data_IF_374515327910
#
_entry.id   IF_374515327910
#
_cell.length_a   1.000
_cell.length_b   1.000
_cell.length_c   1.000
_cell.angle_alpha   90.00
_cell.angle_beta   90.00
_cell.angle_gamma   90.00
#
_symmetry.space_group_name_H-M   'P 1'
#
loop_
_entity.id
_entity.type
_entity.pdbx_description
1 polymer ?
#
# COMPACT_ATOMS: atom_id res chain seq x y z
N UNK A 1 3.84 20.63 73.47
CA UNK A 1 2.58 19.85 73.82
C UNK A 1 2.21 20.01 72.15
N UNK A 2 1.91 21.31 71.37
CA UNK A 2 1.93 21.83 70.71
C UNK A 2 2.50 21.39 69.19
N UNK A 3 4.44 21.05 68.83
CA UNK A 3 4.82 20.67 68.03
C UNK A 3 4.50 18.83 68.23
N UNK A 4 3.83 17.76 68.67
CA UNK A 4 3.52 17.23 68.57
C UNK A 4 2.49 16.55 67.81
N UNK A 5 1.60 17.74 68.24
CA UNK A 5 -0.07 17.38 67.57
C UNK A 5 0.42 17.59 65.54
N UNK A 6 1.16 18.25 65.87
CA UNK A 6 1.13 19.32 64.17
C UNK A 6 2.00 17.95 63.90
N UNK A 7 2.40 17.72 64.41
CA UNK A 7 3.60 16.37 63.36
C UNK A 7 2.53 15.15 63.26
N UNK A 8 1.36 14.62 64.39
CA UNK A 8 0.71 13.55 64.33
C UNK A 8 -0.29 14.01 62.89
N UNK A 9 -0.81 15.07 63.06
CA UNK A 9 -1.60 15.87 62.32
C UNK A 9 -1.08 15.53 60.81
N UNK A 10 0.07 15.84 60.33
CA UNK A 10 0.74 16.23 58.82
C UNK A 10 1.48 14.21 59.08
N UNK A 11 1.76 13.77 59.46
CA UNK A 11 1.57 12.11 59.08
C UNK A 11 0.13 11.54 58.88
N UNK A 12 -0.90 11.95 59.55
CA UNK A 12 -1.99 11.55 59.27
C UNK A 12 -2.71 12.02 57.79
N UNK A 13 -2.23 13.29 57.39
CA UNK A 13 -2.36 14.14 56.37
C UNK A 13 -1.48 13.41 55.03
N UNK A 14 -0.79 12.99 55.17
CA UNK A 14 0.52 12.47 54.00
C UNK A 14 -0.93 10.88 54.25
N UNK A 15 -0.40 9.89 55.12
CA UNK A 15 -1.24 8.83 54.79
C UNK A 15 -2.52 9.03 54.32
N UNK A 16 -3.51 9.81 54.25
CA UNK A 16 -4.99 10.15 53.72
C UNK A 16 -4.35 10.61 51.91
N UNK A 17 -3.65 11.37 51.46
CA UNK A 17 -2.72 11.75 50.60
C UNK A 17 -2.62 10.17 49.51
N UNK A 18 -1.42 9.24 50.33
CA UNK A 18 -1.27 8.42 50.28
C UNK A 18 -2.15 7.10 49.76
N UNK A 19 -3.24 6.97 50.49
CA UNK A 19 -4.70 6.04 50.05
C UNK A 19 -5.72 6.35 48.81
N UNK A 20 -5.63 7.94 48.81
CA UNK A 20 -6.34 8.45 47.53
C UNK A 20 -5.54 8.13 46.47
N UNK A 21 -4.26 7.62 46.46
CA UNK A 21 -3.13 7.45 45.09
C UNK A 21 -4.16 6.02 44.90
N UNK A 22 -4.03 5.07 45.82
CA UNK A 22 -4.51 4.13 45.27
C UNK A 22 -5.97 3.41 44.91
N UNK A 23 -6.99 4.63 45.09
CA UNK A 23 -8.08 4.28 44.43
C UNK A 23 -8.31 4.37 43.17
N UNK A 24 -6.96 4.91 42.49
CA UNK A 24 -7.32 5.16 40.83
C UNK A 24 -7.24 4.44 40.26
N UNK A 25 -6.31 3.12 40.51
CA UNK A 25 -5.83 1.97 39.80
C UNK A 25 -6.49 1.03 39.50
N UNK A 26 -7.53 0.56 40.49
CA UNK A 26 -8.20 -0.62 40.43
C UNK A 26 -9.43 -0.93 39.70
N UNK A 27 -9.81 0.09 38.59
CA UNK A 27 -11.39 -0.37 37.81
C UNK A 27 -10.04 -0.89 36.04
N UNK A 28 -9.93 -2.33 36.61
CA UNK A 28 -10.20 -3.07 35.10
C UNK A 28 -11.98 -2.55 34.57
N UNK A 29 -12.36 -1.76 33.72
CA UNK A 29 -13.21 -1.29 33.05
C UNK A 29 -13.28 -2.25 32.19
N UNK A 30 -14.37 -3.13 32.25
CA UNK A 30 -14.25 -3.90 30.90
C UNK A 30 -14.98 -2.34 29.88
N UNK A 31 -13.57 -3.05 29.30
CA UNK A 31 -13.55 -1.76 27.50
C UNK A 31 -14.56 -2.37 27.31
N UNK A 32 -15.66 -1.24 27.05
CA UNK A 32 -17.15 -1.58 26.32
C UNK A 32 -16.59 -1.50 24.67
N UNK A 33 -16.11 -2.72 24.16
CA UNK A 33 -15.99 -2.90 22.66
C UNK A 33 -17.15 -2.00 22.08
N UNK A 34 -17.67 -1.68 22.34
CA UNK A 34 -18.50 -0.45 21.01
C UNK A 34 -18.02 0.70 21.45
N UNK A 35 -17.34 1.17 21.94
CA UNK A 35 -16.70 2.26 21.82
C UNK A 35 -15.35 2.87 20.86
N UNK A 36 -15.88 3.74 19.51
CA UNK A 36 -15.26 3.51 18.60
C UNK A 36 -14.01 4.52 18.58
N UNK A 37 -12.97 4.44 18.62
CA UNK A 37 -11.63 4.75 18.42
C UNK A 37 -11.58 6.01 17.48
N UNK A 38 -11.20 7.38 18.07
CA UNK A 38 -11.03 8.61 17.11
C UNK A 38 -10.04 9.13 17.41
N UNK A 39 -9.53 8.93 15.93
CA UNK A 39 -8.32 9.71 15.66
C UNK A 39 -8.16 10.73 15.02
N UNK A 40 -7.69 11.78 14.89
CA UNK A 40 -7.95 13.43 14.44
C UNK A 40 -6.86 13.30 13.34
N UNK A 41 -7.19 13.59 12.43
CA UNK A 41 -6.30 13.74 11.23
C UNK A 41 -6.18 15.03 10.34
N UNK A 42 -5.18 15.22 9.23
CA UNK A 42 -5.59 16.73 8.65
C UNK A 42 -6.40 16.39 7.70
N UNK A 43 -7.43 17.36 6.57
CA UNK A 43 -7.99 16.98 5.53
C UNK A 43 -7.13 15.94 4.50
N UNK A 44 -8.10 15.04 4.08
CA UNK A 44 -8.08 13.69 3.51
C UNK A 44 -8.03 14.25 1.85
N UNK A 45 -6.87 13.93 0.95
CA UNK A 45 -7.28 14.00 -0.31
C UNK A 45 -8.25 13.10 -0.87
N UNK A 46 -8.71 12.12 -0.47
CA UNK A 46 -9.98 11.39 -1.30
C UNK A 46 -9.23 10.21 -2.04
N UNK A 47 -7.85 9.72 -1.75
CA UNK A 47 -7.72 9.05 -2.70
C UNK A 47 -7.36 7.71 -1.78
N UNK A 48 -7.61 7.24 -1.80
CA UNK A 48 -8.06 6.05 -1.23
C UNK A 48 -7.67 4.83 -1.77
N UNK A 49 -6.38 4.63 -2.31
CA UNK A 49 -6.25 3.72 -3.15
C UNK A 49 -4.51 3.29 -2.69
N UNK A 50 -4.25 1.84 -2.68
CA UNK A 50 -2.96 1.65 -2.71
C UNK A 50 -1.70 1.83 -3.74
N UNK A 51 -2.46 2.07 -4.75
CA UNK A 51 -1.21 2.88 -5.92
C UNK A 51 -1.47 4.22 -6.15
N UNK A 52 -2.36 4.82 -5.68
CA UNK A 52 -2.09 5.92 -6.28
C UNK A 52 -2.53 7.44 -4.92
N UNK A 53 -2.37 6.81 -3.63
CA UNK A 53 -2.52 7.42 -2.23
C UNK A 53 -1.04 8.65 -2.46
N UNK A 54 -1.44 9.72 -1.98
CA UNK A 54 -0.15 10.54 -1.90
C UNK A 54 0.71 10.86 -0.41
N UNK A 55 -1.08 10.99 0.44
CA UNK A 55 -0.91 11.35 1.50
C UNK A 55 -0.78 10.36 2.64
N UNK A 56 -0.03 10.18 3.63
CA UNK A 56 -0.15 9.54 4.97
C UNK A 56 -1.35 9.31 5.83
N UNK A 57 -2.27 9.95 5.71
CA UNK A 57 -3.32 9.74 5.87
C UNK A 57 -4.47 9.54 5.19
N UNK A 58 -4.04 9.21 3.77
CA UNK A 58 -5.15 8.55 2.45
C UNK A 58 -4.19 7.25 2.77
N UNK A 59 -3.21 6.97 3.01
CA UNK A 59 -2.92 5.90 3.53
C UNK A 59 -3.31 5.17 4.32
N UNK A 60 -3.44 5.51 5.72
CA UNK A 60 -3.58 4.38 6.69
C UNK A 60 -4.68 4.53 6.57
N UNK A 61 -6.00 4.93 5.72
CA UNK A 61 -6.74 4.33 5.65
C UNK A 61 -7.26 2.91 4.74
N UNK A 62 -6.61 3.41 3.72
CA UNK A 62 -6.60 2.03 2.19
C UNK A 62 -5.82 0.68 3.23
N UNK A 63 -4.52 1.33 4.23
CA UNK A 63 -4.02 -0.09 4.59
C UNK A 63 -4.93 -0.82 5.59
N UNK A 64 -5.51 -0.33 6.15
CA UNK A 64 -6.76 -0.91 6.98
C UNK A 64 -7.66 -2.15 6.21
N UNK A 65 -7.79 -1.90 4.68
CA UNK A 65 -8.56 -2.33 3.95
C UNK A 65 -7.81 -3.49 2.93
N UNK A 66 -6.28 -2.58 3.13
CA UNK A 66 -5.70 -3.71 2.07
C UNK A 66 -5.13 -4.74 2.50
N UNK A 67 -4.06 -5.82 2.15
CA UNK A 67 -3.57 -6.90 2.05
C UNK A 67 -2.25 -6.64 1.31
N UNK A 68 -0.88 -6.80 2.13
CA UNK A 68 0.50 -6.45 1.63
C UNK A 68 0.67 -8.46 1.69
N UNK A 69 1.94 -8.38 0.56
CA UNK A 69 2.68 -9.86 0.76
C UNK A 69 2.98 -10.37 2.06
N UNK A 70 3.79 -9.23 2.22
CA UNK A 70 4.32 -9.22 4.14
C UNK A 70 4.34 -8.78 5.24
N UNK A 71 4.10 -8.75 6.41
CA UNK A 71 3.77 -7.92 7.81
C UNK A 71 5.23 -7.84 8.24
N UNK A 72 5.40 -6.74 9.19
CA UNK A 72 6.25 -6.39 10.03
C UNK A 72 5.61 -6.80 11.25
N UNK A 73 6.68 -6.83 12.68
CA UNK A 73 6.44 -7.09 13.85
C UNK A 73 6.46 -5.52 14.13
N UNK A 74 6.34 -6.00 15.65
CA UNK A 74 6.47 -4.15 16.15
C UNK A 74 8.00 -3.27 16.44
N UNK A 75 8.78 -4.39 15.56
CA UNK A 75 10.07 -3.51 16.11
C UNK A 75 10.13 -3.17 14.18
N UNK A 76 9.18 -3.25 13.56
CA UNK A 76 9.69 -2.93 12.17
C UNK A 76 10.80 -4.28 11.13
N UNK A 77 10.70 -5.39 11.75
CA UNK A 77 11.12 -6.09 10.98
C UNK A 77 10.40 -7.04 10.19
N UNK A 78 10.77 -7.49 9.09
CA UNK A 78 9.87 -8.47 8.24
C UNK A 78 9.51 -9.92 8.54
N UNK A 79 7.99 -10.33 8.47
CA UNK A 79 7.69 -11.75 8.48
C UNK A 79 7.77 -12.45 7.69
N UNK A 80 8.80 -13.81 7.31
CA UNK A 80 8.92 -14.32 6.20
C UNK A 80 8.31 -15.52 6.55
N UNK A 81 7.51 -15.66 7.78
CA UNK A 81 6.89 -17.13 7.45
C UNK A 81 5.55 -16.82 7.96
N UNK A 82 4.88 -16.03 7.48
CA UNK A 82 3.73 -15.72 8.12
C UNK A 82 2.42 -16.57 7.99
N UNK A 83 2.42 -17.53 7.42
CA UNK A 83 1.11 -18.77 7.29
C UNK A 83 1.34 -19.44 8.16
N UNK A 84 2.25 -19.89 8.81
CA UNK A 84 2.71 -20.77 10.16
C UNK A 84 2.68 -19.60 11.41
N UNK A 85 3.08 -18.40 10.98
CA UNK A 85 3.39 -17.49 11.90
C UNK A 85 4.55 -17.64 12.77
N UNK A 86 5.12 -16.20 13.14
CA UNK A 86 6.28 -16.28 13.75
C UNK A 86 6.21 -15.32 15.35
N UNK A 87 6.96 -16.10 16.37
CA UNK A 87 6.64 -15.56 17.45
C UNK A 87 8.22 -14.43 17.66
N UNK A 88 7.69 -13.82 17.99
CA UNK A 88 8.59 -12.35 18.37
C UNK A 88 8.55 -12.07 19.62
N UNK A 89 9.85 -11.54 20.78
CA UNK A 89 9.29 -11.10 21.88
C UNK A 89 9.62 -9.99 21.83
N UNK A 90 8.37 -9.08 22.45
CA UNK A 90 8.50 -7.37 22.44
C UNK A 90 8.40 -6.98 23.70
N UNK A 91 9.14 -6.24 24.77
CA UNK A 91 8.92 -5.87 25.85
C UNK A 91 8.76 -6.68 26.85
N UNK A 92 9.03 -7.97 26.50
CA UNK A 92 9.04 -9.01 27.68
C UNK A 92 7.99 -9.73 27.65
N UNK A 93 6.92 -9.55 26.40
CA UNK A 93 6.09 -10.48 25.77
C UNK A 93 6.14 -10.91 24.59
N UNK A 94 5.92 -11.64 24.64
CA UNK A 94 5.64 -12.86 22.98
C UNK A 94 4.86 -12.50 22.36
N UNK A 95 4.87 -11.98 20.97
CA UNK A 95 3.63 -11.96 20.15
C UNK A 95 3.79 -12.89 18.80
N UNK A 96 2.79 -13.45 18.44
CA UNK A 96 2.96 -14.38 17.10
C UNK A 96 2.25 -13.43 16.15
N UNK A 97 2.83 -13.21 14.63
CA UNK A 97 2.62 -12.61 13.78
C UNK A 97 2.09 -13.50 12.84
N UNK A 98 1.00 -13.75 12.17
CA UNK A 98 0.07 -13.92 10.78
C UNK A 98 0.39 -13.18 10.01
N UNK A 99 0.81 -13.50 8.16
CA UNK A 99 0.53 -13.10 7.48
C UNK A 99 0.08 -13.87 6.45
N UNK A 100 -0.31 -13.11 5.25
CA UNK A 100 -1.18 -13.61 3.67
C UNK A 100 0.63 -14.77 2.87
N UNK A 101 1.21 -14.26 3.09
CA UNK A 101 2.26 -15.30 2.57
C UNK A 101 3.23 -16.00 3.03
N UNK A 102 4.68 -16.85 3.07
CA UNK A 102 5.46 -17.14 2.81
C UNK A 102 6.51 -16.42 2.06
N UNK A 103 7.68 -16.08 2.56
CA UNK A 103 8.44 -15.66 1.67
C UNK A 103 10.12 -16.57 2.00
N UNK A 104 10.38 -16.97 1.32
CA UNK A 104 12.05 -17.81 1.02
C UNK A 104 12.89 -16.55 -0.22
N UNK A 105 13.93 -16.37 0.80
CA UNK A 105 14.91 -15.63 -0.29
C UNK A 105 16.43 -16.76 -0.31
N UNK A 106 16.45 -16.53 -1.82
CA UNK A 106 17.62 -17.33 -1.92
C UNK A 106 18.70 -16.90 -2.84
N UNK A 107 19.84 -16.54 -2.24
CA UNK A 107 21.16 -16.67 -2.83
C UNK A 107 21.62 -16.91 -3.59
N UNK A 108 21.58 -16.56 -4.82
CA UNK A 108 22.23 -17.59 -5.92
C UNK A 108 24.01 -17.19 -6.12
N UNK A 109 24.25 -18.14 -7.07
CA UNK A 109 26.10 -18.60 -6.58
C UNK A 109 26.67 -16.96 -8.30
N UNK A 110 25.39 -16.82 -9.05
CA UNK A 110 25.65 -15.39 -9.97
C UNK A 110 25.30 -14.02 -9.81
N UNK A 111 25.45 -13.69 -8.25
CA UNK A 111 25.03 -12.43 -7.81
C UNK A 111 23.49 -12.40 -7.59
N UNK A 112 22.44 -13.17 -8.54
CA UNK A 112 20.95 -12.70 -8.44
C UNK A 112 20.42 -13.46 -6.82
N UNK A 113 19.36 -12.59 -6.25
CA UNK A 113 18.73 -12.92 -5.21
C UNK A 113 17.11 -13.47 -5.82
N UNK A 114 16.48 -15.03 -5.28
CA UNK A 114 15.34 -15.17 -5.67
C UNK A 114 14.13 -14.72 -4.58
N UNK A 115 13.20 -14.37 -4.29
CA UNK A 115 12.03 -13.78 -3.47
C UNK A 115 11.00 -14.91 -4.07
N UNK A 116 10.80 -16.37 -3.42
CA UNK A 116 10.00 -17.30 -3.58
C UNK A 116 8.67 -16.83 -2.56
N UNK A 117 7.80 -16.53 -3.10
CA UNK A 117 6.35 -16.46 -2.56
C UNK A 117 5.62 -17.81 -2.29
N UNK A 118 4.85 -18.12 -1.33
CA UNK A 118 3.69 -18.82 -1.57
C UNK A 118 2.98 -18.36 -0.37
N UNK A 119 1.63 -18.01 -1.41
CA UNK A 119 0.30 -17.33 -0.67
C UNK A 119 -0.50 -18.63 -0.07
N UNK A 120 -0.86 -17.94 0.98
CA UNK A 120 -2.43 -18.74 1.56
C UNK A 120 -3.29 -19.06 0.82
N UNK A 121 -3.59 -20.46 1.37
CA UNK A 121 -4.61 -21.03 -0.01
C UNK A 121 -6.66 -20.27 0.84
N UNK A 122 -6.58 -19.92 1.40
CA UNK A 122 -7.87 -19.51 2.42
C UNK A 122 -8.18 -17.71 2.42
N UNK A 123 -7.28 -16.89 1.70
CA UNK A 123 -7.23 -15.60 1.53
C UNK A 123 -8.55 -14.92 0.53
N UNK A 124 -9.41 -14.20 0.88
CA UNK A 124 -11.03 -13.62 0.57
C UNK A 124 -10.83 -12.06 0.59
N UNK A 125 -11.21 -11.47 -0.66
CA UNK A 125 -11.83 -10.37 -0.74
C UNK A 125 -12.99 -10.20 0.31
N UNK A 126 -13.61 -8.73 0.43
CA UNK A 126 -14.45 -8.82 1.25
C UNK A 126 -15.91 -9.25 0.63
N UNK A 127 -16.06 -9.45 -0.20
CA UNK A 127 -17.05 -9.89 -1.00
C UNK A 127 -16.99 -11.47 -1.43
N UNK A 128 -16.05 -11.78 -0.73
CA UNK A 128 -15.80 -13.70 -0.39
C UNK A 128 -15.44 -14.46 -1.60
N UNK A 129 -15.24 -13.45 -3.09
CA UNK A 129 -14.05 -13.77 -3.92
C UNK A 129 -12.72 -14.18 -3.25
N UNK A 130 -11.70 -15.32 -3.45
CA UNK A 130 -10.41 -16.06 -3.17
C UNK A 130 -9.57 -14.69 -3.95
N UNK A 131 -8.61 -14.48 -3.12
CA UNK A 131 -7.48 -13.33 -3.84
C UNK A 131 -6.41 -14.81 -3.92
N UNK A 132 -5.85 -14.79 -5.11
CA UNK A 132 -4.97 -15.53 -5.73
C UNK A 132 -3.79 -14.91 -6.17
N UNK A 133 -3.17 -15.57 -7.03
CA UNK A 133 -1.11 -15.21 -7.25
C UNK A 133 -1.86 -14.28 -8.53
N UNK A 134 -2.84 -14.13 -9.42
CA UNK A 134 -3.27 -13.55 -10.37
C UNK A 134 -3.28 -12.13 -10.18
N UNK A 135 -4.31 -11.93 -8.57
CA UNK A 135 -3.80 -10.43 -7.98
C UNK A 135 -2.71 -9.67 -7.83
N UNK A 136 -1.92 -10.79 -7.30
CA UNK A 136 -0.37 -10.44 -7.08
C UNK A 136 0.17 -10.02 -8.46
N UNK A 137 -0.27 -10.72 -9.22
CA UNK A 137 0.68 -10.19 -10.84
C UNK A 137 0.06 -8.87 -11.25
N UNK A 138 -1.21 -9.41 -11.38
CA UNK A 138 -2.20 -8.23 -11.68
C UNK A 138 -1.16 -6.53 -10.65
N UNK A 139 -1.37 -6.70 -9.76
CA UNK A 139 -0.62 -5.08 -9.02
C UNK A 139 0.98 -5.26 -9.49
N UNK A 140 1.60 -6.07 -10.14
CA UNK A 140 2.83 -5.80 -10.38
C UNK A 140 2.79 -5.27 -11.98
N UNK A 141 1.52 -5.44 -12.37
CA UNK A 141 1.31 -4.87 -13.52
C UNK A 141 0.75 -3.45 -13.77
N UNK A 142 0.53 -3.43 -12.73
CA UNK A 142 -0.45 -1.92 -12.85
C UNK A 142 1.29 -0.86 -12.03
N UNK A 143 1.99 -1.67 -11.01
CA UNK A 143 2.88 -1.14 -10.72
C UNK A 143 4.30 -0.67 -11.44
N UNK A 144 4.17 -1.46 -12.68
CA UNK A 144 5.51 -1.30 -13.32
C UNK A 144 5.17 -1.21 -14.36
N UNK A 145 3.63 -0.87 -15.01
CA UNK A 145 3.41 0.17 -16.24
C UNK A 145 4.44 1.05 -16.39
N UNK A 146 4.33 1.33 -17.43
CA UNK A 146 5.65 2.80 -18.18
C UNK A 146 4.70 3.98 -18.03
N UNK A 147 3.15 3.94 -18.03
CA UNK A 147 2.57 5.06 -17.64
C UNK A 147 2.12 5.41 -16.06
N UNK A 148 2.63 4.59 -15.51
CA UNK A 148 2.17 4.59 -13.74
C UNK A 148 2.46 5.98 -13.31
N UNK A 149 2.29 6.57 -12.93
CA UNK A 149 2.40 8.07 -11.85
C UNK A 149 2.30 8.03 -10.61
N UNK A 150 1.72 7.28 -9.74
CA UNK A 150 1.99 6.96 -8.60
C UNK A 150 3.15 7.41 -7.99
N UNK A 151 3.05 6.92 -6.27
CA UNK A 151 4.16 6.87 -5.96
C UNK A 151 4.94 5.55 -5.37
N UNK A 152 4.42 4.40 -5.92
CA UNK A 152 5.54 3.20 -6.05
C UNK A 152 7.03 3.46 -6.97
N UNK A 153 8.05 3.22 -6.72
CA UNK A 153 9.16 2.89 -7.57
C UNK A 153 9.70 1.50 -7.36
N UNK A 154 8.57 0.49 -7.38
CA UNK A 154 9.16 -1.18 -7.90
C UNK A 154 9.90 -0.97 -9.18
N UNK A 155 9.30 -0.14 -9.90
CA UNK A 155 9.61 -0.47 -11.34
C UNK A 155 11.97 0.36 -10.99
N UNK A 156 11.90 0.86 -10.66
CA UNK A 156 13.59 1.54 -9.92
C UNK A 156 13.82 0.11 -9.18
N UNK A 157 13.18 -0.84 -8.54
CA UNK A 157 14.00 -1.88 -8.37
C UNK A 157 14.68 -2.85 -8.83
N UNK A 158 16.25 -3.33 -9.08
CA UNK A 158 16.68 -4.03 -10.22
C UNK A 158 16.36 -5.46 -10.31
N UNK A 159 14.81 -5.65 -10.79
CA UNK A 159 14.39 -6.52 -10.93
C UNK A 159 14.86 -7.13 -12.34
N UNK A 160 14.96 -8.33 -12.62
CA UNK A 160 14.92 -9.07 -13.38
C UNK A 160 14.66 -9.24 -14.58
N UNK A 161 14.92 -8.64 -15.83
CA UNK A 161 13.48 -8.13 -16.82
C UNK A 161 12.89 -7.21 -16.81
N UNK A 162 13.01 -6.34 -15.79
CA UNK A 162 12.18 -4.85 -15.70
C UNK A 162 12.19 -3.66 -16.59
N UNK A 163 13.69 -3.80 -16.96
CA UNK A 163 13.98 -2.72 -18.05
C UNK A 163 13.62 -3.24 -19.08
N UNK A 164 14.05 -4.60 -19.96
CA UNK A 164 13.20 -5.03 -21.32
C UNK A 164 11.56 -5.10 -21.50
N UNK A 165 11.03 -5.17 -20.12
CA UNK A 165 9.37 -5.13 -20.06
C UNK A 165 8.85 -4.12 -20.14
N UNK A 166 9.85 -2.81 -19.46
CA UNK A 166 9.14 -1.40 -19.57
C UNK A 166 9.69 -0.83 -20.88
N UNK A 167 11.11 -1.19 -21.70
CA UNK A 167 11.05 -0.42 -22.91
C UNK A 167 11.03 -0.99 -24.24
N UNK A 168 9.98 -2.32 -24.06
CA UNK A 168 9.56 -3.36 -25.20
C UNK A 168 7.88 -2.53 -24.85
N UNK A 169 7.18 -1.98 -23.62
CA UNK A 169 5.94 -1.39 -24.05
C UNK A 169 6.13 0.11 -24.72
N UNK A 170 7.18 0.85 -23.94
CA UNK A 170 7.20 2.29 -24.66
C UNK A 170 8.21 2.41 -26.08
N UNK A 171 8.28 1.39 -26.74
CA UNK A 171 9.21 1.35 -27.69
C UNK A 171 8.00 1.13 -28.78
N UNK A 172 7.38 0.41 -28.20
CA UNK A 172 5.97 0.24 -29.84
C UNK A 172 5.40 1.68 -29.80
N UNK A 173 4.56 2.20 -28.88
CA UNK A 173 3.52 3.36 -28.64
C UNK A 173 4.57 3.87 -29.11
N UNK A 174 6.06 4.47 -29.49
CA UNK A 174 7.05 5.36 -30.09
C UNK A 174 7.11 5.34 -31.07
N UNK A 175 7.36 3.61 -31.82
CA UNK A 175 7.48 3.66 -33.08
C UNK A 175 6.21 3.71 -33.52
N UNK A 176 5.08 3.49 -33.39
CA UNK A 176 3.89 4.06 -34.12
C UNK A 176 3.74 5.45 -34.22
N UNK A 177 4.07 5.79 -32.91
CA UNK A 177 3.39 7.44 -32.91
C UNK A 177 4.70 8.20 -34.11
N UNK A 178 5.89 7.64 -34.35
CA UNK A 178 7.17 7.76 -34.86
C UNK A 178 6.63 7.94 -36.35
N UNK A 179 6.13 6.70 -36.87
CA UNK A 179 5.17 6.43 -37.90
C UNK A 179 4.37 7.23 -38.72
N UNK A 180 4.04 7.71 -37.53
CA UNK A 180 2.63 8.97 -37.49
C UNK A 180 1.11 7.92 -38.22
N UNK A 181 0.27 8.43 -38.87
CA UNK A 181 -1.12 8.49 -39.02
C UNK A 181 -0.91 7.68 -40.36
N UNK A 182 -0.06 8.02 -41.17
CA UNK A 182 -0.25 7.64 -42.52
C UNK A 182 0.82 6.64 -42.93
N UNK A 183 1.17 5.88 -41.99
CA UNK A 183 1.77 4.66 -42.20
C UNK A 183 1.01 3.54 -42.78
N UNK A 184 1.85 3.06 -44.00
CA UNK A 184 1.15 1.72 -44.65
C UNK A 184 1.97 0.57 -44.04
N UNK A 185 3.00 0.77 -43.75
CA UNK A 185 3.97 -0.71 -43.68
C UNK A 185 3.49 -1.28 -42.43
N UNK A 186 3.25 -2.24 -42.24
CA UNK A 186 2.80 -3.83 -41.53
C UNK A 186 3.13 -4.64 -41.20
N UNK A 187 3.35 -5.75 -39.97
CA UNK A 187 3.85 -7.06 -39.85
C UNK A 187 2.91 -7.34 -38.85
N UNK A 188 2.76 -9.03 -38.72
CA UNK A 188 1.87 -9.57 -38.08
C UNK A 188 3.46 -10.24 -37.13
N UNK A 189 4.42 -10.20 -37.60
CA UNK A 189 5.49 -10.48 -36.85
C UNK A 189 6.16 -9.30 -35.89
N UNK A 190 5.78 -9.34 -34.66
CA UNK A 190 5.80 -8.82 -34.01
C UNK A 190 7.37 -8.04 -33.53
N UNK A 191 8.49 -8.90 -34.21
CA UNK A 191 9.58 -8.63 -33.98
C UNK A 191 10.23 -8.08 -35.27
N UNK A 192 9.29 -7.30 -36.02
CA UNK A 192 9.30 -6.63 -37.26
C UNK A 192 8.68 -5.32 -37.34
N UNK A 193 7.90 -5.55 -36.74
CA UNK A 193 6.40 -4.20 -36.58
C UNK A 193 5.39 -4.49 -35.88
N UNK A 194 4.67 -4.00 -36.38
CA UNK A 194 3.28 -3.99 -35.54
C UNK A 194 2.09 -4.20 -37.01
N UNK A 195 0.98 -4.49 -36.38
CA UNK A 195 -0.35 -4.66 -37.17
C UNK A 195 -1.14 -3.23 -37.57
N UNK A 196 -2.01 -3.21 -38.38
CA UNK A 196 -2.53 -2.45 -39.20
C UNK A 196 -3.50 -1.50 -37.52
N UNK A 197 -4.41 -3.17 -37.05
CA UNK A 197 -5.28 -2.86 -35.59
C UNK A 197 -4.38 -2.04 -34.48
N UNK A 198 -3.22 -2.37 -34.19
CA UNK A 198 -2.91 -2.32 -33.31
C UNK A 198 -2.18 -0.55 -33.42
N UNK A 199 -2.21 -0.31 -34.87
CA UNK A 199 -1.56 1.47 -35.30
C UNK A 199 -3.09 2.01 -34.85
N UNK A 200 -4.57 1.67 -35.61
CA UNK A 200 -5.52 2.11 -35.35
C UNK A 200 -6.23 2.16 -34.24
N UNK A 201 -5.79 1.43 -33.32
CA UNK A 201 -5.98 1.35 -31.75
C UNK A 201 -5.11 2.46 -30.92
N UNK A 202 -4.02 2.53 -31.27
CA UNK A 202 -2.96 3.69 -30.78
C UNK A 202 -3.87 5.04 -31.40
N UNK A 203 -4.40 5.50 -32.57
CA UNK A 203 -4.59 6.75 -32.39
C UNK A 203 -5.92 7.14 -32.52
N UNK A 204 -6.72 5.87 -32.34
CA UNK A 204 -8.02 6.13 -31.53
C UNK A 204 -7.79 6.83 -30.30
N UNK A 205 -6.84 5.63 -29.03
CA UNK A 205 -6.96 6.08 -27.97
C UNK A 205 -6.52 7.21 -27.72
N UNK A 206 -5.56 7.71 -28.64
CA UNK A 206 -5.15 9.30 -28.69
C UNK A 206 -6.63 10.26 -28.73
N UNK A 207 -7.08 10.15 -29.73
CA UNK A 207 -7.82 11.23 -29.96
C UNK A 207 -9.25 11.21 -29.27
N UNK A 208 -9.24 9.92 -28.57
CA UNK A 208 -10.02 10.09 -27.33
C UNK A 208 -9.84 10.63 -26.21
N UNK A 209 -8.22 10.84 -26.28
CA UNK A 209 -7.89 11.27 -24.75
C UNK A 209 -7.56 12.97 -24.99
N UNK A 210 -7.23 13.35 -26.56
CA UNK A 210 -7.20 14.37 -27.12
C UNK A 210 -8.84 15.34 -26.70
N UNK A 211 -10.00 14.37 -27.13
CA UNK A 211 -11.25 14.88 -27.01
C UNK A 211 -11.53 15.53 -25.56
N UNK A 212 -11.24 14.37 -24.80
CA UNK A 212 -11.48 14.48 -23.27
C UNK A 212 -10.71 15.51 -22.84
N UNK A 213 -9.28 15.81 -23.01
CA UNK A 213 -8.87 17.29 -23.01
C UNK A 213 -9.38 18.49 -22.85
N UNK A 214 -9.85 18.15 -24.38
CA UNK A 214 -10.38 19.63 -24.76
C UNK A 214 -11.56 19.96 -24.21
N UNK A 215 -12.59 18.62 -23.82
CA UNK A 215 -13.90 18.73 -23.55
C UNK A 215 -13.67 19.58 -22.23
N UNK A 216 -12.84 18.50 -21.15
CA UNK A 216 -11.99 18.93 -19.62
C UNK A 216 -12.10 20.52 -19.53
N UNK A 217 -11.00 20.85 -20.39
CA UNK A 217 -10.63 22.45 -20.74
C UNK A 217 -12.05 23.27 -21.25
N UNK A 218 -12.23 23.05 -21.84
CA UNK A 218 -14.23 24.04 -21.89
C UNK A 218 -14.55 23.96 -21.28
N UNK A 219 -14.64 23.08 -20.13
CA UNK A 219 -15.82 23.14 -19.14
C UNK A 219 -15.32 23.84 -18.20
N UNK A 220 -14.21 23.83 -17.99
CA UNK A 220 -13.46 24.48 -16.85
C UNK A 220 -13.35 26.00 -17.06
N UNK A 221 -13.14 26.86 -17.94
CA UNK A 221 -13.17 28.13 -19.01
C UNK A 221 -14.67 27.97 -18.75
N UNK A 222 -15.50 27.65 -18.99
CA UNK A 222 -17.13 27.94 -18.58
C UNK A 222 -17.17 28.12 -17.02
N UNK A 223 -16.96 27.33 -16.87
CA UNK A 223 -17.25 27.21 -15.09
C UNK A 223 -16.31 28.65 -14.44
N UNK A 224 -15.32 29.16 -14.83
CA UNK A 224 -14.58 30.11 -14.76
C UNK A 224 -15.77 31.59 -15.09
N UNK A 225 -16.12 31.54 -16.28
CA UNK A 225 -17.04 32.79 -16.62
C UNK A 225 -17.94 32.97 -16.55
N UNK A 226 -18.91 31.61 -15.48
CA UNK A 226 -19.91 31.92 -14.67
C UNK A 226 -20.23 32.86 -13.34
#
# INVERSE_FOLDING_TARGET
>A
PMKKATRILALVLCAVMCLGLFVGCGNKGKQNSDTPLVVGYSPFNSKFSPFFSETAYDQDVWTMTAIGLLNSDRQGSIIMNGIKGETKSYNGTDYTYYGPADCEIVENTDGTVDYNFKLREDLKFSDGEPITIDDVIFSMYVLCDPSYDGNSTLFAVPIQGMDAYRSGMDTLFNLIYAAGRDNTNFSDDPTKGWTKEQQDAYWADVDQAADKFVQENMNSCIAQAS
#
